data_IF_451237636819
#
_entry.id   IF_451237636819
#
_cell.length_a   1.000
_cell.length_b   1.000
_cell.length_c   1.000
_cell.angle_alpha   90.00
_cell.angle_beta   90.00
_cell.angle_gamma   90.00
#
_symmetry.space_group_name_H-M   'P 1'
#
loop_
_entity.id
_entity.type
_entity.pdbx_description
1 polymer ?
#
# COMPACT_ATOMS: atom_id res chain seq x y z
N UNK A 1 33.89 -2.97 0.28
CA UNK A 1 32.77 -3.32 -1.24
C UNK A 1 31.35 -3.46 -0.87
N UNK A 2 30.84 -3.23 -1.49
CA UNK A 2 28.63 -3.57 -1.88
C UNK A 2 29.04 -5.21 -2.05
N UNK A 3 28.01 -6.13 -1.14
CA UNK A 3 28.11 -7.45 -1.95
C UNK A 3 27.32 -7.19 -2.78
N UNK A 4 27.76 -7.77 -4.02
CA UNK A 4 27.18 -7.63 -5.42
C UNK A 4 26.97 -9.17 -6.32
N UNK A 5 25.65 -8.94 -6.63
CA UNK A 5 25.69 -10.05 -7.47
C UNK A 5 26.14 -10.70 -8.57
N UNK A 6 26.67 -11.83 -8.51
CA UNK A 6 27.49 -11.92 -10.41
C UNK A 6 26.68 -11.67 -11.47
N UNK A 7 27.27 -11.48 -12.39
CA UNK A 7 26.35 -11.18 -13.98
C UNK A 7 26.03 -11.85 -14.40
N UNK A 8 26.48 -13.49 -14.35
CA UNK A 8 25.12 -14.68 -14.60
C UNK A 8 24.19 -14.21 -13.89
N UNK A 9 24.18 -14.70 -12.83
CA UNK A 9 23.12 -14.53 -12.03
C UNK A 9 22.17 -13.33 -12.01
N UNK A 10 22.44 -12.42 -12.32
CA UNK A 10 21.67 -11.11 -12.56
C UNK A 10 20.74 -11.25 -14.05
N UNK A 11 21.78 -12.12 -15.25
CA UNK A 11 20.74 -12.40 -16.63
C UNK A 11 19.73 -13.46 -16.56
N UNK A 12 19.87 -14.33 -15.41
CA UNK A 12 18.93 -15.63 -14.72
C UNK A 12 17.93 -15.05 -14.33
N UNK A 13 18.10 -13.84 -13.04
CA UNK A 13 16.90 -13.35 -12.84
C UNK A 13 16.42 -12.20 -13.57
N UNK A 14 16.84 -11.88 -14.40
CA UNK A 14 16.53 -10.79 -15.20
C UNK A 14 15.32 -12.15 -16.20
N UNK A 15 15.72 -13.07 -16.58
CA UNK A 15 15.05 -13.87 -17.00
C UNK A 15 13.96 -14.01 -16.77
N UNK A 16 13.70 -14.85 -15.36
CA UNK A 16 13.01 -15.28 -14.63
C UNK A 16 11.82 -14.11 -14.42
N UNK A 17 12.18 -12.77 -14.33
CA UNK A 17 11.50 -11.71 -13.65
C UNK A 17 10.66 -11.43 -15.21
N UNK A 18 11.29 -11.33 -16.16
CA UNK A 18 10.74 -11.02 -17.42
C UNK A 18 9.55 -12.15 -17.73
N UNK A 19 9.86 -13.25 -17.61
CA UNK A 19 8.78 -14.16 -17.83
C UNK A 19 7.49 -14.02 -16.92
N UNK A 20 7.68 -14.45 -15.91
CA UNK A 20 7.18 -14.02 -14.68
C UNK A 20 6.20 -12.87 -15.03
N UNK A 21 6.84 -11.22 -15.32
CA UNK A 21 5.82 -9.90 -15.69
C UNK A 21 5.02 -10.14 -16.67
N UNK A 22 5.80 -11.00 -17.78
CA UNK A 22 4.66 -11.20 -18.51
C UNK A 22 3.65 -12.31 -18.89
N UNK A 23 3.72 -12.86 -17.87
CA UNK A 23 2.58 -13.83 -17.53
C UNK A 23 1.66 -13.30 -16.47
N UNK A 24 2.29 -12.46 -15.48
CA UNK A 24 0.71 -12.13 -15.14
C UNK A 24 0.48 -10.99 -15.53
N UNK A 25 1.15 -10.02 -16.56
CA UNK A 25 0.68 -8.93 -17.29
C UNK A 25 -0.45 -9.33 -18.78
N UNK A 26 -0.31 -10.92 -18.78
CA UNK A 26 -1.15 -11.40 -20.04
C UNK A 26 -3.00 -11.92 -19.58
N UNK A 27 -2.31 -12.01 -17.96
CA UNK A 27 -3.69 -12.66 -17.20
C UNK A 27 -4.79 -11.01 -16.96
N UNK A 28 -5.87 -11.13 -17.69
CA UNK A 28 -7.01 -9.84 -17.26
C UNK A 28 -7.55 -10.22 -16.01
N UNK A 29 -7.98 -11.61 -15.37
CA UNK A 29 -7.79 -11.45 -13.66
C UNK A 29 -7.22 -11.07 -12.58
N UNK A 30 -5.69 -11.12 -13.16
CA UNK A 30 -4.55 -10.36 -12.48
C UNK A 30 -4.45 -8.86 -12.36
N UNK A 31 -5.06 -8.74 -13.23
CA UNK A 31 -4.57 -7.02 -13.91
C UNK A 31 -6.03 -6.30 -13.27
N UNK A 32 -6.99 -7.35 -13.28
CA UNK A 32 -8.61 -7.01 -12.42
C UNK A 32 -8.45 -6.53 -11.03
N UNK A 33 -7.62 -7.84 -10.28
CA UNK A 33 -7.22 -7.90 -8.91
C UNK A 33 -6.26 -6.48 -8.80
N UNK A 34 -5.18 -6.54 -9.60
CA UNK A 34 -4.30 -5.10 -8.85
C UNK A 34 -5.05 -3.65 -9.05
N UNK A 35 -5.90 -3.56 -10.30
CA UNK A 35 -6.51 -2.45 -10.17
C UNK A 35 -7.64 -2.06 -8.76
N UNK A 36 -8.38 -3.28 -8.15
CA UNK A 36 -9.02 -2.98 -7.04
C UNK A 36 -8.51 -2.90 -5.93
N UNK A 37 -7.26 -3.49 -5.26
CA UNK A 37 -6.17 -3.13 -4.44
C UNK A 37 -5.66 -1.98 -5.10
N UNK A 38 -5.48 -1.32 -6.03
CA UNK A 38 -5.39 -0.05 -5.73
C UNK A 38 -5.39 0.46 -5.45
N UNK A 39 -7.22 0.70 -5.91
CA UNK A 39 -8.62 1.46 -5.50
C UNK A 39 -8.67 1.58 -4.22
N UNK A 40 -8.89 0.21 -3.21
CA UNK A 40 -8.97 0.20 -1.96
C UNK A 40 -7.53 0.60 -0.91
N UNK A 41 -6.29 0.66 -1.42
CA UNK A 41 -5.46 1.65 -0.85
C UNK A 41 -5.47 3.19 -1.52
N UNK A 42 -6.16 3.67 -2.38
CA UNK A 42 -6.49 4.85 -2.87
C UNK A 42 -7.25 5.40 -1.64
N UNK A 43 -8.62 4.57 -1.98
CA UNK A 43 -10.07 5.05 -0.95
C UNK A 43 -9.05 5.15 0.61
N UNK A 44 -8.69 4.42 1.14
CA UNK A 44 -8.73 4.00 2.48
C UNK A 44 -7.06 5.47 2.65
N UNK A 45 -6.37 5.41 2.15
CA UNK A 45 -5.20 6.43 2.04
C UNK A 45 -6.13 8.15 2.34
N UNK A 46 -6.60 7.90 1.14
CA UNK A 46 -7.54 9.69 0.96
C UNK A 46 -8.47 9.70 1.71
N UNK A 47 -9.04 8.79 2.16
CA UNK A 47 -10.20 8.65 3.85
C UNK A 47 -9.56 8.85 5.09
N UNK A 48 -8.69 8.53 5.36
CA UNK A 48 -7.27 8.89 6.18
C UNK A 48 -7.00 10.11 6.36
N UNK A 49 -6.38 10.21 4.81
CA UNK A 49 -6.09 12.09 5.19
C UNK A 49 -7.28 12.65 5.39
N UNK A 50 -8.39 12.85 5.08
CA UNK A 50 -9.25 13.61 5.59
C UNK A 50 -10.71 13.63 6.54
N UNK A 51 -10.43 12.64 7.07
CA UNK A 51 -11.55 12.07 8.01
C UNK A 51 -10.95 13.00 9.08
N UNK A 52 -12.85 13.78 9.82
CA UNK A 52 -12.89 14.44 10.58
C UNK A 52 -13.04 13.66 12.32
N UNK A 53 -12.60 12.45 12.12
CA UNK A 53 -12.73 11.00 13.24
C UNK A 53 -11.63 10.51 12.97
N UNK A 54 -10.61 10.71 13.49
CA UNK A 54 -9.05 9.91 13.20
C UNK A 54 -9.32 8.97 14.04
N UNK A 55 -9.87 8.86 15.38
CA UNK A 55 -9.90 7.99 16.21
C UNK A 55 -10.79 6.21 15.92
N UNK A 56 -12.11 7.15 15.09
CA UNK A 56 -12.69 5.60 14.37
C UNK A 56 -11.92 4.83 13.69
N UNK A 57 -10.62 4.90 13.00
CA UNK A 57 -10.25 4.50 11.91
C UNK A 57 -8.10 4.57 11.75
N UNK A 58 -7.56 5.19 12.35
CA UNK A 58 -6.36 4.80 13.10
C UNK A 58 -5.92 4.18 14.10
N UNK A 59 -5.14 2.96 14.13
CA UNK A 59 -4.51 2.52 15.20
C UNK A 59 -4.01 3.84 16.30
N UNK A 60 -3.99 3.61 17.53
CA UNK A 60 -3.54 3.84 18.65
C UNK A 60 -2.15 4.46 18.12
N UNK A 61 -0.85 3.89 17.78
CA UNK A 61 0.30 4.93 17.61
C UNK A 61 0.30 5.55 16.34
N UNK A 62 -0.26 5.43 15.33
CA UNK A 62 -0.77 6.04 13.94
C UNK A 62 -1.24 7.56 14.64
N UNK A 63 -2.27 7.58 15.81
CA UNK A 63 -3.21 8.33 15.85
C UNK A 63 -2.35 9.60 16.56
N UNK A 64 -0.90 9.30 17.51
CA UNK A 64 -0.34 10.17 18.25
C UNK A 64 0.75 10.88 16.84
N UNK A 65 0.97 10.14 16.05
CA UNK A 65 1.49 11.15 14.84
C UNK A 65 0.66 12.21 14.12
N UNK A 66 -0.13 11.68 13.71
CA UNK A 66 -1.40 12.31 13.02
C UNK A 66 -1.59 13.69 13.95
N UNK A 67 -1.63 13.67 15.30
CA UNK A 67 -1.87 14.71 15.90
C UNK A 67 -0.95 15.35 16.04
N UNK A 68 0.41 15.71 16.01
CA UNK A 68 1.65 16.34 15.65
C UNK A 68 1.40 16.49 14.13
N UNK A 69 1.04 15.94 13.12
CA UNK A 69 1.06 16.76 11.89
C UNK A 69 -0.01 17.79 11.76
N UNK A 70 1.10 19.23 11.14
CA UNK A 70 1.30 20.56 11.47
C UNK A 70 0.37 20.74 9.81
N UNK A 71 0.52 20.38 8.96
CA UNK A 71 0.19 20.18 7.58
C UNK A 71 -0.68 19.07 6.89
N UNK A 72 -1.43 19.11 5.85
CA UNK A 72 -2.02 17.96 4.85
C UNK A 72 -0.93 17.57 4.28
N UNK A 73 -0.07 17.08 4.04
CA UNK A 73 1.28 16.18 3.49
C UNK A 73 1.60 15.36 4.95
N UNK A 74 1.66 16.16 5.81
CA UNK A 74 2.26 14.82 6.93
C UNK A 74 1.05 14.52 7.64
N UNK A 75 -0.35 14.94 7.62
CA UNK A 75 -1.62 14.28 7.51
C UNK A 75 -1.53 12.99 6.54
N UNK A 76 -1.21 13.18 5.01
CA UNK A 76 -1.21 11.90 4.48
C UNK A 76 -0.21 11.15 4.52
N UNK A 77 1.11 11.59 5.33
CA UNK A 77 2.62 11.07 5.74
C UNK A 77 1.64 10.04 6.39
N UNK A 78 0.78 10.70 7.51
CA UNK A 78 0.43 9.78 8.53
C UNK A 78 -0.72 8.64 7.91
N UNK A 79 -1.72 8.67 7.24
CA UNK A 79 -2.46 8.02 6.56
C UNK A 79 -1.67 7.17 5.71
N UNK A 80 -0.44 7.63 4.93
CA UNK A 80 0.11 6.26 4.01
C UNK A 80 0.66 4.82 5.00
N UNK A 81 1.49 5.91 6.41
CA UNK A 81 2.26 5.15 7.01
C UNK A 81 1.16 4.12 7.78
N UNK A 82 -0.49 4.17 8.20
CA UNK A 82 -0.91 3.74 8.94
C UNK A 82 -1.57 2.45 7.49
N UNK A 83 -1.63 2.73 6.27
CA UNK A 83 -2.45 2.10 5.57
C UNK A 83 -1.41 0.88 4.73
N UNK A 84 0.37 1.80 5.23
CA UNK A 84 1.34 0.73 4.70
C UNK A 84 1.66 -0.72 6.05
N UNK A 85 0.99 -0.37 7.26
CA UNK A 85 1.66 -1.36 8.24
C UNK A 85 0.28 -2.34 8.36
N UNK A 86 -0.63 -2.33 7.62
CA UNK A 86 -2.00 -3.08 7.46
C UNK A 86 -1.31 -4.15 6.36
N UNK A 87 -2.03 -5.15 6.98
CA UNK A 87 -1.90 -6.58 5.86
C UNK A 87 -3.34 -6.35 4.94
N UNK A 88 -3.27 -6.99 4.22
CA UNK A 88 -4.65 -7.55 3.11
C UNK A 88 -5.83 -7.70 4.05
N UNK A 89 -5.76 -8.73 4.49
CA UNK A 89 -6.71 -8.55 5.49
C UNK A 89 -7.32 -7.47 6.22
N UNK A 90 -6.34 -6.84 6.98
CA UNK A 90 -6.78 -5.76 8.05
C UNK A 90 -7.47 -4.42 7.05
N UNK A 91 -6.59 -4.35 5.78
CA UNK A 91 -6.76 -3.04 5.20
C UNK A 91 -8.30 -2.94 4.43
N UNK A 92 -8.53 -4.52 4.03
CA UNK A 92 -10.08 -4.83 3.91
C UNK A 92 -11.26 -4.77 4.68
N UNK A 93 -10.50 -4.95 5.69
CA UNK A 93 -11.91 -4.87 7.32
C UNK A 93 -11.61 -3.34 7.58
N UNK A 94 -10.54 -2.80 7.13
CA UNK A 94 -10.91 -1.18 7.54
C UNK A 94 -11.64 -0.47 6.01
N UNK A 95 -11.16 -0.52 4.86
CA UNK A 95 -11.98 -0.70 3.51
C UNK A 95 -13.77 -0.77 3.79
N UNK A 96 -14.09 -1.74 4.35
CA UNK A 96 -15.77 -2.10 4.32
C UNK A 96 -15.91 -0.97 5.35
N UNK A 97 -15.24 -1.08 6.64
CA UNK A 97 -15.56 0.18 7.58
C UNK A 97 -16.33 1.18 6.95
N UNK A 98 -15.45 2.48 6.25
CA UNK A 98 -15.04 3.32 5.51
C UNK A 98 -15.96 3.29 4.29
N UNK A 99 -16.81 2.21 3.97
CA UNK A 99 -18.00 2.17 2.93
C UNK A 99 -19.22 2.08 3.86
N UNK A 100 -19.25 1.33 5.17
CA UNK A 100 -20.65 1.52 5.75
C UNK A 100 -20.64 2.78 6.49
#
# INVERSE_FOLDING_TARGET
GSLEVPEDTKMEIELLKSLAAYAATSDENYKKKQVEEQDIIRTVITTLAKTKTPEKYFEKQYLDDLKRADDENEKLRCACDQTASLTDASIRSLYEKIKG
#
